data_IF_496443485753
#
_entry.id   IF_496443485753
#
_cell.length_a   1.000
_cell.length_b   1.000
_cell.length_c   1.000
_cell.angle_alpha   90.00
_cell.angle_beta   90.00
_cell.angle_gamma   90.00
#
_symmetry.space_group_name_H-M   'P 1'
#
loop_
_entity.id
_entity.type
_entity.pdbx_description
1 polymer ?
#
# COMPACT_ATOMS: atom_id res chain seq x y z
N UNK A 1 1.67 -29.32 -10.81
CA UNK A 1 2.99 -28.10 -10.34
C UNK A 1 4.39 -28.76 -10.60
N UNK A 2 4.76 -29.96 -10.32
CA UNK A 2 5.91 -30.49 -10.62
C UNK A 2 6.85 -29.76 -12.13
N UNK A 3 6.00 -29.97 -13.20
CA UNK A 3 6.27 -29.35 -14.38
C UNK A 3 6.45 -27.94 -14.25
N UNK A 4 5.55 -26.81 -14.09
CA UNK A 4 5.41 -25.68 -14.03
C UNK A 4 6.62 -25.49 -13.05
N UNK A 5 7.02 -25.71 -12.02
CA UNK A 5 7.94 -25.32 -11.19
C UNK A 5 9.71 -25.64 -11.91
N UNK A 6 9.82 -26.62 -12.91
CA UNK A 6 11.15 -26.74 -13.59
C UNK A 6 10.72 -25.72 -14.74
N UNK A 7 9.99 -25.30 -15.03
CA UNK A 7 9.92 -24.11 -16.04
C UNK A 7 9.96 -22.76 -16.10
N UNK A 8 9.28 -23.10 -14.41
CA UNK A 8 9.47 -21.21 -13.53
C UNK A 8 11.01 -20.90 -13.66
N UNK A 9 10.84 -19.24 -14.40
CA UNK A 9 12.22 -18.94 -14.03
C UNK A 9 11.50 -17.40 -13.20
N UNK A 10 11.44 -17.82 -12.13
CA UNK A 10 10.77 -16.39 -11.32
C UNK A 10 11.82 -15.37 -10.84
N UNK A 11 11.96 -14.50 -11.35
CA UNK A 11 12.92 -13.37 -11.17
C UNK A 11 11.79 -11.91 -10.31
N UNK A 12 13.25 -11.25 -9.84
CA UNK A 12 12.46 -9.80 -9.29
C UNK A 12 12.53 -10.08 -7.78
N UNK A 13 11.72 -9.44 -7.33
CA UNK A 13 10.76 -8.90 -6.04
C UNK A 13 10.29 -10.38 -5.31
N UNK A 14 10.13 -10.26 -4.12
CA UNK A 14 9.56 -11.29 -3.01
C UNK A 14 7.96 -11.07 -3.80
N UNK A 15 7.51 -10.50 -4.10
CA UNK A 15 6.29 -10.44 -4.30
C UNK A 15 5.94 -10.89 -5.85
N UNK A 16 6.56 -10.63 -6.82
CA UNK A 16 6.74 -11.07 -8.06
C UNK A 16 6.61 -12.62 -7.89
N UNK A 17 7.86 -13.09 -7.39
CA UNK A 17 7.89 -14.58 -6.94
C UNK A 17 6.75 -14.87 -6.46
N UNK A 18 5.77 -14.38 -5.63
CA UNK A 18 4.80 -15.16 -4.61
C UNK A 18 3.71 -15.15 -5.93
N UNK A 19 3.83 -14.37 -6.89
CA UNK A 19 2.35 -14.20 -8.08
C UNK A 19 2.37 -15.15 -9.15
N UNK A 20 4.22 -15.89 -9.27
CA UNK A 20 4.57 -16.27 -10.27
C UNK A 20 3.86 -17.77 -9.54
N UNK A 21 4.25 -17.79 -8.61
CA UNK A 21 4.17 -19.36 -7.57
C UNK A 21 2.22 -19.53 -7.37
N UNK A 22 1.81 -18.30 -7.49
CA UNK A 22 0.02 -18.27 -7.43
C UNK A 22 -0.42 -18.27 -8.85
N UNK A 23 0.24 -18.11 -9.73
CA UNK A 23 -0.29 -18.05 -11.17
C UNK A 23 0.02 -19.96 -11.46
N UNK A 24 0.95 -20.08 -11.31
CA UNK A 24 1.07 -21.88 -11.51
C UNK A 24 0.05 -22.70 -10.36
N UNK A 25 0.15 -22.21 -9.26
CA UNK A 25 -1.49 -23.13 -8.54
C UNK A 25 -2.42 -22.67 -9.01
N UNK A 26 -2.94 -21.69 -9.97
CA UNK A 26 -4.24 -21.26 -10.41
C UNK A 26 -4.37 -22.00 -11.66
N UNK A 27 -3.21 -22.10 -12.54
CA UNK A 27 -3.29 -23.42 -13.52
C UNK A 27 -3.52 -24.87 -12.73
N UNK A 28 -2.83 -25.41 -11.63
CA UNK A 28 -3.83 -26.72 -11.23
C UNK A 28 -4.67 -26.47 -10.40
N UNK A 29 -5.24 -25.47 -10.06
CA UNK A 29 -6.61 -25.11 -9.65
C UNK A 29 -7.91 -25.53 -10.58
N UNK A 30 -7.67 -24.72 -11.71
CA UNK A 30 -8.00 -25.08 -13.19
C UNK A 30 -8.10 -26.35 -13.40
N UNK A 31 -7.28 -27.06 -13.81
CA UNK A 31 -6.85 -28.35 -14.00
C UNK A 31 -7.79 -29.28 -13.07
N UNK A 32 -7.86 -29.19 -11.92
CA UNK A 32 -8.64 -29.93 -10.61
C UNK A 32 -10.24 -29.13 -10.96
N UNK A 33 -10.45 -28.35 -11.59
CA UNK A 33 -11.89 -27.90 -12.06
C UNK A 33 -12.03 -27.13 -10.24
N UNK A 34 -11.09 -26.49 -9.63
CA UNK A 34 -11.39 -25.54 -8.32
C UNK A 34 -12.14 -24.06 -8.59
N UNK A 35 -13.10 -24.33 -9.72
CA UNK A 35 -13.86 -22.67 -9.07
C UNK A 35 -14.69 -22.06 -8.42
N UNK A 36 -14.55 -21.08 -8.07
CA UNK A 36 -15.18 -19.98 -7.20
C UNK A 36 -16.41 -18.99 -8.08
N UNK A 37 -16.89 -18.65 -7.59
CA UNK A 37 -17.80 -17.83 -7.89
C UNK A 37 -17.08 -16.43 -7.23
N UNK A 38 -17.21 -14.99 -7.82
CA UNK A 38 -16.55 -13.82 -7.54
C UNK A 38 -17.15 -13.27 -6.53
N UNK A 39 -16.60 -13.02 -5.45
CA UNK A 39 -17.37 -12.62 -4.64
C UNK A 39 -17.71 -11.33 -4.73
N UNK A 40 -19.11 -11.07 -3.77
CA UNK A 40 -19.64 -10.01 -4.41
C UNK A 40 -18.89 -8.94 -3.80
N UNK A 41 -18.03 -8.85 -2.94
CA UNK A 41 -17.24 -7.65 -2.30
C UNK A 41 -16.06 -7.37 -3.02
N UNK A 42 -15.62 -8.34 -4.63
CA UNK A 42 -13.97 -8.48 -5.30
C UNK A 42 -14.14 -7.25 -5.60
N UNK A 43 -14.95 -6.25 -6.34
CA UNK A 43 -15.02 -5.32 -7.08
C UNK A 43 -15.02 -3.85 -6.32
N UNK A 44 -15.68 -3.71 -4.61
CA UNK A 44 -15.23 -2.68 -4.06
C UNK A 44 -13.74 -3.21 -3.29
N UNK A 45 -13.32 -4.18 -2.96
CA UNK A 45 -11.86 -4.73 -2.51
C UNK A 45 -10.87 -4.14 -3.52
N UNK A 46 -10.77 -4.49 -5.23
CA UNK A 46 -9.91 -4.33 -6.16
C UNK A 46 -10.06 -2.61 -5.84
N UNK A 47 -11.12 -1.70 -6.26
CA UNK A 47 -11.42 -0.29 -6.14
C UNK A 47 -10.61 0.38 -4.82
N UNK A 48 -10.87 -0.33 -3.79
CA UNK A 48 -10.31 0.15 -2.25
C UNK A 48 -8.42 -0.20 -2.34
N UNK A 49 -7.85 -1.13 -3.12
CA UNK A 49 -6.51 -1.33 -3.41
C UNK A 49 -6.51 -0.05 -4.56
N UNK A 50 -6.77 0.20 -5.38
CA UNK A 50 -6.63 1.35 -6.49
C UNK A 50 -7.06 2.43 -5.66
N UNK A 51 -7.57 2.93 -4.67
CA UNK A 51 -7.77 4.24 -4.05
C UNK A 51 -6.04 4.50 -3.60
N UNK A 52 -5.69 3.71 -2.55
CA UNK A 52 -4.47 2.95 -2.10
C UNK A 52 -3.15 3.80 -2.98
N UNK A 53 -3.20 3.22 -4.04
CA UNK A 53 -2.22 2.98 -4.81
C UNK A 53 -2.41 4.88 -5.65
N UNK A 54 -3.40 4.75 -5.60
CA UNK A 54 -3.56 6.51 -6.32
C UNK A 54 -3.00 7.66 -4.81
N UNK A 55 -3.15 7.18 -3.74
CA UNK A 55 -2.49 8.11 -2.35
C UNK A 55 -1.26 7.51 -2.13
N UNK A 56 -0.85 6.51 -2.78
CA UNK A 56 1.01 6.18 -2.94
C UNK A 56 1.40 7.46 -4.31
N UNK A 57 0.19 7.28 -5.45
CA UNK A 57 1.44 8.09 -6.51
C UNK A 57 0.88 9.65 -5.98
N UNK A 58 0.06 10.22 -5.27
CA UNK A 58 -0.43 11.43 -5.26
C UNK A 58 0.82 11.70 -4.14
N UNK A 59 1.10 11.18 -2.96
CA UNK A 59 2.33 11.17 -2.02
C UNK A 59 3.89 11.50 -3.06
N UNK A 60 4.02 10.37 -3.44
CA UNK A 60 4.73 10.56 -4.78
C UNK A 60 5.19 11.83 -5.49
N UNK A 61 4.06 11.94 -6.07
CA UNK A 61 4.04 13.50 -6.69
C UNK A 61 4.67 14.35 -6.00
N UNK A 62 3.91 14.62 -4.38
CA UNK A 62 4.11 15.67 -3.89
C UNK A 62 5.41 15.61 -3.29
N UNK A 63 6.07 14.56 -3.19
CA UNK A 63 7.30 14.34 -2.41
C UNK A 63 8.22 15.19 -3.52
N UNK A 64 8.17 14.87 -4.56
CA UNK A 64 8.48 15.58 -5.72
C UNK A 64 8.70 16.65 -6.09
N UNK A 65 7.64 17.22 -5.78
CA UNK A 65 7.14 19.09 -5.82
C UNK A 65 7.80 19.29 -5.06
N UNK A 66 8.22 18.61 -3.51
CA UNK A 66 9.08 19.14 -2.35
C UNK A 66 10.92 19.27 -2.61
N UNK A 67 11.25 18.68 -3.60
CA UNK A 67 12.62 18.61 -4.39
C UNK A 67 12.89 19.85 -4.98
N UNK A 68 11.85 20.13 -5.66
CA UNK A 68 11.61 21.96 -6.29
C UNK A 68 12.20 22.77 -5.70
N UNK A 69 11.46 22.68 -4.11
CA UNK A 69 11.35 23.53 -2.61
C UNK A 69 13.06 23.54 -2.66
N UNK A 70 13.20 21.97 -2.59
CA UNK A 70 15.27 22.65 -1.94
C UNK A 70 15.66 22.78 -2.99
N UNK A 71 15.51 22.58 -4.27
CA UNK A 71 16.86 22.95 -5.48
C UNK A 71 16.05 22.94 -6.10
N UNK A 72 15.85 24.23 -6.83
CA UNK A 72 14.81 24.67 -7.72
C UNK A 72 15.28 24.40 -9.60
N UNK A 73 16.84 23.90 -9.84
CA UNK A 73 17.38 23.66 -10.54
C UNK A 73 17.29 22.19 -10.89
N UNK A 74 16.87 21.04 -9.65
CA UNK A 74 16.73 19.88 -10.19
C UNK A 74 15.75 19.59 -11.50
N UNK A 75 14.69 20.58 -11.52
CA UNK A 75 13.80 20.51 -12.34
C UNK A 75 14.41 20.19 -13.85
N UNK A 76 15.76 21.40 -13.92
CA UNK A 76 16.43 20.79 -14.90
C UNK A 76 17.22 20.16 -15.04
N UNK A 77 17.39 18.93 -14.32
CA UNK A 77 18.37 17.95 -14.11
C UNK A 77 17.59 16.50 -14.18
N UNK A 78 16.35 16.45 -14.14
CA UNK A 78 15.85 15.49 -14.30
C UNK A 78 14.42 15.58 -15.30
N UNK A 79 14.40 16.30 -15.62
CA UNK A 79 13.30 16.94 -16.51
C UNK A 79 11.89 16.90 -16.23
N UNK A 80 11.12 17.70 -17.20
CA UNK A 80 9.39 18.45 -16.33
C UNK A 80 8.72 17.07 -16.34
N UNK A 81 9.03 16.16 -17.10
CA UNK A 81 7.89 14.73 -17.00
C UNK A 81 7.85 14.31 -15.52
N UNK A 82 9.16 14.36 -15.00
CA UNK A 82 9.02 13.77 -13.85
C UNK A 82 8.42 14.35 -12.77
N UNK A 83 8.44 15.55 -12.36
CA UNK A 83 7.49 16.00 -12.02
C UNK A 83 6.46 16.33 -12.25
N UNK A 84 5.52 16.12 -13.08
CA UNK A 84 4.46 15.81 -13.51
C UNK A 84 3.21 15.21 -12.58
N UNK A 85 2.05 15.41 -12.53
CA UNK A 85 1.15 15.00 -11.81
C UNK A 85 0.60 13.73 -13.05
N UNK A 86 0.24 12.21 -12.26
CA UNK A 86 -0.18 12.13 -13.23
C UNK A 86 -1.64 11.99 -13.41
N UNK A 87 -2.22 12.58 -14.76
CA UNK A 87 -3.03 12.26 -15.68
C UNK A 87 -4.83 11.86 -15.16
N UNK A 88 -4.65 10.88 -14.04
CA UNK A 88 -5.94 10.66 -13.95
C UNK A 88 -6.11 11.15 -12.08
N UNK A 89 -5.04 11.51 -11.66
CA UNK A 89 -5.13 12.79 -10.66
C UNK A 89 -5.49 13.84 -10.88
N UNK A 90 -6.37 13.98 -11.62
CA UNK A 90 -7.18 15.76 -11.42
C UNK A 90 -7.11 16.52 -10.29
N UNK A 91 -7.75 17.38 -10.01
CA UNK A 91 -7.73 18.53 -9.47
C UNK A 91 -9.04 18.16 -8.68
N UNK A 92 -10.05 17.91 -9.09
CA UNK A 92 -11.47 16.91 -8.12
C UNK A 92 -10.80 15.98 -6.98
N UNK A 93 -9.71 14.83 -7.31
CA UNK A 93 -9.53 13.80 -6.91
C UNK A 93 -8.69 14.44 -5.83
N UNK A 94 -7.44 15.27 -6.50
CA UNK A 94 -6.55 15.88 -5.50
C UNK A 94 -7.39 16.40 -4.37
N UNK A 95 -8.52 17.67 -4.09
CA UNK A 95 -9.09 18.08 -3.24
C UNK A 95 -9.63 16.95 -2.72
N UNK A 96 -10.47 15.86 -3.21
CA UNK A 96 -11.04 14.85 -2.48
C UNK A 96 -10.48 14.21 -1.56
N UNK A 97 -8.99 13.41 -2.19
CA UNK A 97 -8.33 12.80 -1.65
C UNK A 97 -7.77 13.94 -0.11
N UNK A 98 -7.36 15.17 -0.26
CA UNK A 98 -6.68 16.01 0.81
C UNK A 98 -8.02 15.98 1.59
N UNK A 99 -8.88 16.10 1.53
CA UNK A 99 -10.18 16.50 2.51
C UNK A 99 -10.42 14.65 3.35
N UNK A 100 -10.39 14.12 2.49
CA UNK A 100 -10.18 12.41 3.73
C UNK A 100 -9.31 12.39 4.36
N UNK A 101 -7.65 12.65 3.57
CA UNK A 101 -6.49 12.65 4.90
C UNK A 101 -7.06 13.41 5.98
N UNK A 102 -7.48 14.74 5.57
CA UNK A 102 -7.56 15.46 7.12
C UNK A 102 -8.67 15.15 7.66
N UNK A 103 -10.09 14.36 7.19
CA UNK A 103 -10.81 14.03 8.06
C UNK A 103 -10.14 12.63 8.64
N UNK A 104 -9.56 11.87 7.92
CA UNK A 104 -8.88 10.77 8.71
C UNK A 104 -8.13 10.87 10.24
N UNK A 105 -7.27 11.97 9.62
CA UNK A 105 -6.55 11.98 11.04
C UNK A 105 -7.67 12.78 11.70
N UNK A 106 -8.22 13.40 12.01
CA UNK A 106 -9.37 14.29 13.08
C UNK A 106 -10.14 12.83 13.32
N UNK A 107 -10.25 12.01 12.96
CA UNK A 107 -10.85 10.52 13.33
C UNK A 107 -10.09 10.06 14.02
N UNK A 108 -8.74 9.73 14.05
CA UNK A 108 -7.97 9.24 14.43
C UNK A 108 -7.49 9.91 15.83
N UNK A 109 -7.43 11.10 15.70
CA UNK A 109 -7.38 11.92 16.71
C UNK A 109 -8.57 11.53 18.33
N UNK A 110 -9.76 11.51 17.71
CA UNK A 110 -10.86 11.54 18.20
C UNK A 110 -10.48 10.42 19.00
N UNK A 111 -10.66 9.06 18.30
CA UNK A 111 -10.80 7.63 18.79
C UNK A 111 -9.30 7.29 19.46
N UNK A 112 -8.17 8.26 19.30
CA UNK A 112 -7.24 7.99 20.14
C UNK A 112 -7.49 8.37 21.82
N UNK A 113 -8.05 9.63 21.52
CA UNK A 113 -8.38 10.54 22.50
C UNK A 113 -9.73 9.88 23.67
N UNK A 114 -10.28 9.07 22.76
CA UNK A 114 -12.08 8.89 23.52
C UNK A 114 -11.09 7.21 24.17
N UNK A 115 -10.09 6.82 23.75
CA UNK A 115 -9.21 5.59 24.42
C UNK A 115 -8.33 5.72 25.26
N UNK A 116 -7.78 6.72 25.45
CA UNK A 116 -7.07 7.35 26.15
C UNK A 116 -7.52 7.74 27.35
N UNK A 117 -8.94 8.46 27.46
CA UNK A 117 -9.79 8.40 28.35
C UNK A 117 -10.52 6.74 29.05
N UNK A 118 -10.69 6.30 28.25
CA UNK A 118 -11.25 5.06 28.80
C UNK A 118 -10.65 4.20 30.07
N UNK A 119 -8.71 4.29 29.21
CA UNK A 119 -7.68 3.51 30.49
C UNK A 119 -7.32 4.53 31.26
N UNK A 120 -7.60 5.89 31.42
CA UNK A 120 -7.40 6.76 32.45
C UNK A 120 -8.82 6.53 33.40
N UNK A 121 -9.77 6.22 33.25
CA UNK A 121 -11.03 6.09 33.81
C UNK A 121 -11.03 4.53 34.55
N UNK A 122 -10.38 3.50 33.72
CA UNK A 122 -10.30 2.31 34.03
C UNK A 122 -9.15 1.99 35.84
N UNK A 123 -8.27 3.00 35.03
CA UNK A 123 -6.56 3.14 36.14
C UNK A 123 -7.31 4.33 37.27
N UNK A 124 -8.48 4.26 37.46
CA UNK A 124 -9.29 5.56 38.49
C UNK A 124 -8.50 7.16 38.14
N UNK A 125 -7.67 7.27 37.22
CA UNK A 125 -7.16 8.93 37.03
C UNK A 125 -8.48 9.49 36.54
N UNK A 126 -8.22 10.73 36.48
CA UNK A 126 -9.16 11.80 35.54
C UNK A 126 -8.71 12.23 34.31
N UNK A 127 -10.06 12.00 33.17
CA UNK A 127 -10.00 12.33 32.39
C UNK A 127 -9.51 13.38 31.62
N UNK A 128 -8.71 13.19 30.24
CA UNK A 128 -8.29 14.29 29.27
C UNK A 128 -9.68 15.41 29.44
N UNK A 129 -9.08 16.59 29.16
CA UNK A 129 -10.22 17.59 29.52
C UNK A 129 -10.37 17.88 27.94
N UNK A 130 -11.51 18.50 27.07
CA UNK A 130 -11.88 19.05 25.91
C UNK A 130 -11.05 19.90 25.31
N UNK A 131 -10.18 20.84 26.48
CA UNK A 131 -9.42 21.43 25.40
C UNK A 131 -8.34 21.08 24.69
N UNK A 132 -7.55 19.66 25.55
CA UNK A 132 -6.47 18.80 25.04
C UNK A 132 -7.04 18.19 23.80
N UNK A 133 -8.28 17.76 23.42
CA UNK A 133 -8.74 17.37 22.28
C UNK A 133 -8.76 18.22 21.37
N UNK A 134 -9.11 19.22 21.69
CA UNK A 134 -8.95 20.49 20.79
C UNK A 134 -7.40 21.18 19.99
N UNK A 135 -6.35 21.19 21.11
CA UNK A 135 -5.26 20.91 21.02
C UNK A 135 -4.74 20.09 20.32
N UNK A 136 -5.24 19.00 20.15
CA UNK A 136 -4.50 17.46 19.54
C UNK A 136 -4.97 17.86 17.72
N UNK A 137 -6.43 18.32 18.05
CA UNK A 137 -7.21 18.49 16.47
C UNK A 137 -6.67 19.78 15.82
N UNK A 138 -5.80 20.61 16.37
CA UNK A 138 -5.05 21.57 16.03
C UNK A 138 -3.88 20.86 14.62
N UNK A 139 -3.33 20.08 14.96
CA UNK A 139 -2.92 19.44 13.71
C UNK A 139 -3.14 19.00 12.53
N UNK A 140 -4.52 18.52 12.86
CA UNK A 140 -5.65 18.35 11.57
C UNK A 140 -5.91 19.22 10.67
N UNK A 141 -6.40 20.71 11.82
CA UNK A 141 -6.34 22.05 10.71
C UNK A 141 -5.02 22.66 10.03
N UNK A 142 -4.01 22.51 11.04
CA UNK A 142 -2.97 22.95 10.47
C UNK A 142 -2.66 22.29 9.22
N UNK A 143 -2.56 20.98 9.05
CA UNK A 143 -2.83 20.40 7.37
C UNK A 143 -3.51 20.58 6.35
N UNK A 144 -5.09 20.95 7.19
CA UNK A 144 -6.18 21.23 6.27
C UNK A 144 -5.78 23.05 5.21
N UNK A 145 -5.22 23.65 6.40
CA UNK A 145 -4.49 24.84 6.11
C UNK A 145 -3.84 24.87 5.12
N UNK A 146 -2.68 23.88 5.09
CA UNK A 146 -1.48 23.88 4.17
C UNK A 146 -2.13 23.12 3.05
N UNK A 147 -2.81 22.32 2.93
CA UNK A 147 -3.32 21.75 1.73
C UNK A 147 -4.31 22.81 1.09
N UNK A 148 -4.98 23.71 1.43
CA UNK A 148 -5.64 25.15 1.18
C UNK A 148 -4.51 25.94 0.18
N UNK A 149 -3.29 26.11 1.17
CA UNK A 149 -2.04 27.38 0.28
C UNK A 149 -1.46 26.20 -0.63
N UNK A 150 -1.38 24.71 -0.49
CA UNK A 150 -0.79 24.48 -1.76
C UNK A 150 -1.74 24.03 -3.03
N UNK A 151 -2.85 24.22 -3.24
CA UNK A 151 -3.90 24.31 -3.80
C UNK A 151 -4.47 25.43 -4.09
N UNK A 152 -4.27 26.56 -3.72
CA UNK A 152 -4.18 27.98 -4.42
C UNK A 152 -2.82 27.87 -4.82
N UNK A 153 -1.60 27.94 -4.12
CA UNK A 153 -0.03 28.36 -4.80
C UNK A 153 0.39 27.42 -5.68
N UNK A 154 0.21 26.39 -6.18
CA UNK A 154 0.65 25.15 -6.45
C UNK A 154 1.89 24.75 -6.28
N UNK A 155 2.61 25.40 -5.57
CA UNK A 155 3.75 25.22 -4.61
C UNK A 155 3.68 23.77 -3.45
N UNK A 156 4.56 23.01 -3.32
CA UNK A 156 4.47 22.24 -1.88
C UNK A 156 5.79 22.66 -1.46
N UNK A 157 5.58 23.21 -0.10
CA UNK A 157 6.82 23.22 0.78
C UNK A 157 7.75 22.07 1.05
N UNK A 158 8.91 21.74 1.17
CA UNK A 158 9.63 20.73 1.78
C UNK A 158 9.59 20.70 3.42
N UNK A 159 8.88 19.13 3.36
CA UNK A 159 8.91 19.54 5.11
C UNK A 159 9.62 18.00 5.44
N UNK A 160 10.02 17.94 6.87
CA UNK A 160 10.70 17.27 7.67
C UNK A 160 11.80 17.78 8.30
N UNK A 161 12.50 17.01 9.25
CA UNK A 161 13.67 17.10 9.84
C UNK A 161 14.90 17.03 8.62
N UNK A 162 15.45 18.52 7.93
CA UNK A 162 16.62 18.47 7.13
C UNK A 162 16.35 18.12 5.85
N UNK A 163 15.30 18.29 5.21
CA UNK A 163 15.29 18.12 3.94
C UNK A 163 16.39 17.89 2.85
N UNK A 164 16.96 17.32 2.10
CA UNK A 164 17.63 17.02 0.98
C UNK A 164 16.89 16.27 -0.38
N UNK A 165 17.66 17.06 -1.37
CA UNK A 165 16.71 16.09 -2.23
C UNK A 165 16.93 14.67 -2.20
N UNK A 166 18.31 14.05 -2.01
CA UNK A 166 18.51 12.61 -1.83
C UNK A 166 17.78 11.92 -0.81
N UNK A 167 17.79 12.62 0.37
CA UNK A 167 16.20 11.93 0.97
C UNK A 167 15.08 11.96 0.56
N UNK A 168 14.65 12.80 -0.10
CA UNK A 168 13.52 12.96 -1.06
C UNK A 168 13.50 12.48 -2.28
N UNK A 169 14.34 11.69 -2.70
CA UNK A 169 14.29 10.89 -3.57
C UNK A 169 14.35 9.28 -3.25
N UNK A 170 15.66 8.93 -2.15
CA UNK A 170 15.11 7.83 -1.43
C UNK A 170 13.93 7.61 -0.83
N UNK A 171 12.73 8.83 -0.61
CA UNK A 171 11.76 8.29 -0.25
C UNK A 171 10.65 8.15 -1.32
N UNK A 172 10.99 9.04 -2.39
CA UNK A 172 10.28 8.47 -3.51
C UNK A 172 10.55 7.32 -4.43
N UNK A 173 11.68 6.59 -4.17
CA UNK A 173 11.97 5.25 -4.11
C UNK A 173 11.49 3.96 -3.81
N UNK A 174 11.28 4.45 -2.36
CA UNK A 174 10.51 3.72 -1.60
C UNK A 174 8.89 3.58 -1.60
N UNK A 175 8.56 4.53 -2.23
CA UNK A 175 7.10 4.67 -2.62
C UNK A 175 6.64 4.24 -3.74
N UNK A 176 7.31 4.50 -4.60
CA UNK A 176 7.36 3.50 -6.00
C UNK A 176 7.49 2.33 -5.71
N UNK A 177 8.29 1.71 -5.32
CA UNK A 177 8.32 0.15 -4.86
C UNK A 177 7.10 -0.51 -4.00
N UNK A 178 6.88 0.58 -3.21
CA UNK A 178 5.66 0.14 -2.63
C UNK A 178 4.25 0.28 -3.44
N UNK A 179 4.05 1.19 -4.50
CA UNK A 179 3.06 1.13 -5.46
C UNK A 179 3.06 -0.50 -6.30
N UNK A 180 4.24 -0.30 -7.04
CA UNK A 180 4.44 -1.81 -7.65
C UNK A 180 4.47 -3.24 -6.74
N UNK A 181 4.67 -3.04 -5.68
CA UNK A 181 4.53 -4.82 -4.60
C UNK A 181 2.70 -4.37 -4.53
N UNK A 182 2.15 -3.13 -4.30
CA UNK A 182 0.59 -3.44 -4.27
C UNK A 182 -0.18 -3.56 -5.64
N UNK A 183 0.21 -3.05 -6.86
CA UNK A 183 -0.12 -3.49 -8.16
C UNK A 183 0.28 -4.80 -8.40
N UNK A 184 1.53 -5.56 -8.34
CA UNK A 184 1.65 -7.07 -8.44
C UNK A 184 0.55 -7.61 -7.69
N UNK A 185 0.02 -7.24 -6.02
CA UNK A 185 -1.04 -7.77 -5.02
C UNK A 185 -2.25 -7.44 -5.63
N UNK A 186 -2.92 -6.64 -6.26
CA UNK A 186 -4.03 -6.52 -7.18
C UNK A 186 -4.22 -7.57 -8.58
N UNK A 187 -2.82 -7.36 -9.40
CA UNK A 187 -2.97 -8.56 -10.10
C UNK A 187 -3.21 -9.69 -10.03
N UNK A 188 -2.31 -10.15 -8.73
CA UNK A 188 -2.58 -11.56 -8.49
C UNK A 188 -4.01 -11.76 -7.68
N UNK A 189 -4.85 -10.71 -7.15
CA UNK A 189 -6.18 -10.88 -6.74
C UNK A 189 -7.24 -10.70 -7.30
N UNK A 190 -7.09 -10.36 -8.62
CA UNK A 190 -7.73 -9.95 -9.89
C UNK A 190 -7.64 -11.11 -10.39
N UNK A 191 -6.60 -11.70 -10.88
CA UNK A 191 -6.69 -12.96 -11.58
C UNK A 191 -7.07 -14.39 -10.81
N UNK A 192 -6.95 -14.29 -10.07
CA UNK A 192 -7.43 -15.23 -8.77
C UNK A 192 -9.33 -15.44 -8.16
N UNK A 193 -9.57 -14.40 -8.95
CA UNK A 193 -10.99 -13.96 -8.72
C UNK A 193 -12.17 -15.45 -8.71
N UNK A 194 -11.96 -16.17 -10.00
CA UNK A 194 -12.84 -17.04 -9.89
C UNK A 194 -11.89 -18.57 -9.45
N UNK A 195 -10.89 -18.47 -9.10
CA UNK A 195 -10.59 -20.02 -8.78
C UNK A 195 -9.89 -20.16 -7.06
N UNK A 196 -10.08 -21.26 -6.03
CA UNK A 196 -10.31 -21.40 -4.73
C UNK A 196 -8.81 -22.34 -5.11
N UNK A 197 -7.88 -21.01 -4.96
CA UNK A 197 -6.05 -21.78 -4.68
C UNK A 197 -6.04 -22.65 -3.21
N UNK A 198 -7.17 -22.79 -2.05
CA UNK A 198 -6.51 -23.05 -0.86
C UNK A 198 -6.69 -25.02 -1.05
N UNK A 199 -7.45 -25.11 -2.02
CA UNK A 199 -8.07 -26.46 -1.84
C UNK A 199 -6.99 -27.04 -2.84
N UNK A 200 -6.65 -26.45 -3.81
CA UNK A 200 -5.45 -26.95 -4.77
C UNK A 200 -3.91 -26.83 -3.90
N UNK A 201 -3.75 -26.49 -3.26
CA UNK A 201 -2.56 -26.28 -2.44
C UNK A 201 -2.32 -27.20 -1.90
N UNK A 202 -3.56 -27.01 -0.89
CA UNK A 202 -3.62 -28.21 0.57
C UNK A 202 -3.32 -29.56 -0.06
N UNK A 203 -4.29 -29.59 -0.58
CA UNK A 203 -4.80 -31.46 -1.60
C UNK A 203 -4.48 -31.60 -2.56
N UNK A 204 -3.89 -31.31 -3.50
CA UNK A 204 -3.03 -31.65 -4.77
C UNK A 204 -1.97 -31.27 -4.75
N UNK A 205 -1.11 -30.51 -4.41
CA UNK A 205 -0.12 -29.94 -4.73
C UNK A 205 0.76 -30.95 -3.36
N UNK A 206 1.89 -31.63 -3.60
CA UNK A 206 2.85 -31.71 -2.29
C UNK A 206 3.48 -30.77 -2.09
N UNK A 207 3.59 -30.85 -0.33
CA UNK A 207 4.32 -29.50 0.43
C UNK A 207 5.43 -29.17 -0.15
N UNK A 208 6.48 -30.50 -0.20
CA UNK A 208 7.74 -30.14 -0.57
C UNK A 208 8.10 -30.07 -2.22
N UNK A 209 7.22 -29.49 -3.04
CA UNK A 209 7.29 -29.13 -4.48
C UNK A 209 6.96 -27.38 -3.52
N UNK A 210 6.45 -26.87 -2.74
CA UNK A 210 6.35 -25.28 -2.36
C UNK A 210 7.87 -24.98 -1.65
N UNK A 211 8.57 -26.16 -0.67
CA UNK A 211 9.40 -25.85 0.11
C UNK A 211 10.48 -25.71 -0.86
N UNK A 212 10.52 -26.61 -2.35
CA UNK A 212 11.54 -26.30 -3.16
C UNK A 212 11.76 -25.38 -3.95
N UNK A 213 10.06 -24.35 -3.90
CA UNK A 213 10.03 -23.07 -4.96
C UNK A 213 10.66 -21.98 -3.73
N UNK A 214 10.26 -22.51 -2.41
CA UNK A 214 10.93 -21.24 -1.33
C UNK A 214 12.28 -21.55 -1.21
N UNK A 215 13.06 -22.11 -1.41
CA UNK A 215 14.22 -22.18 -1.02
C UNK A 215 14.85 -22.02 -2.70
N UNK A 216 14.88 -22.44 -3.45
CA UNK A 216 15.34 -22.04 -5.68
C UNK A 216 15.19 -20.52 -5.62
N UNK A 217 13.90 -20.23 -4.68
CA UNK A 217 13.65 -18.50 -5.46
C UNK A 217 14.10 -17.85 -4.51
N UNK A 218 14.09 -17.90 -3.07
CA UNK A 218 14.76 -17.01 -1.68
C UNK A 218 13.46 -16.19 -1.14
N UNK A 219 12.28 -17.41 -1.15
CA UNK A 219 10.89 -16.98 -1.02
C UNK A 219 10.79 -17.35 0.18
N UNK A 220 10.47 -16.64 1.69
CA UNK A 220 10.00 -16.95 2.88
C UNK A 220 9.07 -17.76 2.84
N UNK A 221 8.82 -18.93 3.61
CA UNK A 221 7.86 -20.02 3.45
C UNK A 221 6.39 -19.82 4.22
N UNK A 222 6.79 -18.78 4.99
CA UNK A 222 5.40 -17.91 5.38
C UNK A 222 4.62 -17.40 4.42
N UNK A 223 5.01 -17.05 3.11
CA UNK A 223 4.29 -16.46 2.26
C UNK A 223 3.41 -17.65 1.43
N UNK A 224 3.23 -18.99 1.71
CA UNK A 224 2.89 -20.14 1.02
C UNK A 224 2.15 -20.22 2.22
N UNK A 225 2.66 -20.59 3.49
CA UNK A 225 1.53 -21.70 4.75
C UNK A 225 1.74 -20.98 5.67
N UNK A 226 0.15 -20.62 6.15
CA UNK A 226 -0.09 -20.16 7.73
C UNK A 226 0.64 -20.95 8.63
N UNK A 227 0.89 -20.49 9.84
CA UNK A 227 1.58 -21.00 10.98
C UNK A 227 1.11 -22.63 11.16
N UNK A 228 -0.23 -22.69 11.00
CA UNK A 228 -1.36 -24.17 11.39
C UNK A 228 -0.46 -24.81 10.16
N UNK A 229 -0.36 -24.88 8.68
CA UNK A 229 -0.25 -25.37 7.47
C UNK A 229 1.58 -25.90 7.81
N UNK A 230 2.10 -25.05 8.30
CA UNK A 230 3.23 -25.15 8.59
C UNK A 230 3.81 -26.26 9.92
N UNK A 231 2.86 -26.46 11.14
CA UNK A 231 3.01 -27.48 11.55
C UNK A 231 2.63 -28.47 11.68
N UNK A 232 1.50 -28.88 10.61
CA UNK A 232 1.24 -29.86 9.67
C UNK A 232 1.90 -30.53 9.02
#
# INVERSE_FOLDING_TARGET
>A
MARLLKEMKATGTVQEKVKAYNDANREVAILCNHKRTVAATHATSIEKMNERINGLRYQAWRTKMMMIDVDPKIKKKKGAEYFERPEDLDNEWVKQHQDAEVEEMRQKIIKKFEKDNEKLKADGEKELKQKELNERLEKAEELAAKYKKENKTGKIEAEGKGPTVEKLEANVEKIVQRIENMKIQMEDKEGNKEVALGTSKINYIDPRLTVVFSKKFGVPIEKFFSKTLREK
#
